data_IF_433932209878
#
_entry.id   IF_433932209878
#
_cell.length_a   1.000
_cell.length_b   1.000
_cell.length_c   1.000
_cell.angle_alpha   90.00
_cell.angle_beta   90.00
_cell.angle_gamma   90.00
#
_symmetry.space_group_name_H-M   'P 1'
#
loop_
_entity.id
_entity.type
_entity.pdbx_description
1 polymer ?
#
# COMPACT_ATOMS: atom_id res chain seq x y z
N UNK A 1 -2.57 -31.21 6.60
CA UNK A 1 -2.38 -29.90 6.02
C UNK A 1 -2.93 -29.68 5.16
N UNK A 2 -3.94 -28.10 4.74
CA UNK A 2 -4.92 -28.13 3.75
C UNK A 2 -3.62 -28.03 2.22
N UNK A 3 -4.00 -28.64 1.21
CA UNK A 3 -3.33 -28.47 0.26
C UNK A 3 -4.00 -27.93 -1.07
N UNK A 4 -4.99 -27.95 -0.91
CA UNK A 4 -6.24 -26.91 -1.91
C UNK A 4 -5.91 -25.56 -1.73
N UNK A 5 -5.67 -24.70 -2.94
CA UNK A 5 -5.36 -23.02 -2.58
C UNK A 5 -6.90 -22.61 -2.81
N UNK A 6 -7.51 -22.75 -2.81
CA UNK A 6 -9.17 -22.57 -3.27
C UNK A 6 -9.67 -22.33 -1.37
N UNK A 7 -9.74 -23.57 -0.57
CA UNK A 7 -9.95 -23.82 0.77
C UNK A 7 -8.95 -23.00 1.40
N UNK A 8 -7.56 -22.84 1.15
CA UNK A 8 -6.85 -22.02 1.53
C UNK A 8 -7.42 -20.81 1.90
N UNK A 9 -7.37 -19.93 0.47
CA UNK A 9 -8.02 -18.67 0.47
C UNK A 9 -9.67 -18.54 1.03
N UNK A 10 -10.32 -19.35 1.18
CA UNK A 10 -11.53 -19.43 1.75
C UNK A 10 -11.65 -18.83 3.11
N UNK A 11 -10.48 -19.55 3.62
CA UNK A 11 -10.72 -19.69 5.31
C UNK A 11 -9.68 -18.18 5.42
N UNK A 12 -8.47 -17.96 4.68
CA UNK A 12 -8.12 -16.40 4.99
C UNK A 12 -9.10 -15.65 4.90
N UNK A 13 -10.16 -15.61 3.77
CA UNK A 13 -11.20 -14.61 3.83
C UNK A 13 -12.27 -14.72 4.57
N UNK A 14 -12.03 -15.14 5.27
CA UNK A 14 -13.35 -15.78 6.18
C UNK A 14 -12.71 -14.81 7.52
N UNK A 15 -11.56 -15.40 8.03
CA UNK A 15 -10.86 -14.90 9.25
C UNK A 15 -10.72 -13.48 9.16
N UNK A 16 -10.27 -12.79 7.37
CA UNK A 16 -10.27 -11.04 7.48
C UNK A 16 -11.84 -10.64 7.47
N UNK A 17 -12.97 -11.62 7.38
CA UNK A 17 -14.26 -11.24 7.09
C UNK A 17 -14.65 -10.93 8.60
N UNK A 18 -14.24 -11.69 9.43
CA UNK A 18 -14.55 -12.23 11.07
C UNK A 18 -14.11 -11.53 11.83
N UNK A 19 -13.02 -11.33 11.94
CA UNK A 19 -11.66 -10.51 12.93
C UNK A 19 -11.55 -9.01 12.79
N UNK A 20 -11.45 -8.83 11.53
CA UNK A 20 -11.26 -7.47 11.34
C UNK A 20 -9.67 -7.39 10.23
N UNK A 21 -8.84 -8.85 10.56
CA UNK A 21 -7.07 -8.78 10.51
C UNK A 21 -6.84 -8.23 9.23
N UNK A 22 -5.70 -7.46 9.40
CA UNK A 22 -4.92 -6.87 7.93
C UNK A 22 -4.65 -8.49 7.33
N UNK A 23 -5.14 -8.09 5.89
CA UNK A 23 -5.35 -8.96 5.11
C UNK A 23 -3.47 -9.73 4.70
N UNK A 24 -2.88 -9.16 4.33
CA UNK A 24 -1.41 -9.53 4.77
C UNK A 24 -0.58 -10.25 6.01
N UNK A 25 -1.47 -9.98 7.10
CA UNK A 25 -1.15 -10.98 8.37
C UNK A 25 -1.66 -12.15 7.90
N UNK A 26 -3.14 -11.56 8.19
CA UNK A 26 -3.98 -13.27 7.90
C UNK A 26 -3.52 -14.15 6.95
N UNK A 27 -3.66 -13.89 5.06
CA UNK A 27 -2.81 -14.36 4.30
C UNK A 27 -1.56 -15.27 4.92
N UNK A 28 -0.51 -14.32 5.43
CA UNK A 28 0.76 -15.21 5.82
C UNK A 28 1.02 -16.30 6.58
N UNK A 29 -0.24 -15.85 7.61
CA UNK A 29 -0.30 -17.09 8.51
C UNK A 29 -0.94 -18.48 7.82
N UNK A 30 -2.32 -18.21 6.90
CA UNK A 30 -2.29 -19.09 6.62
C UNK A 30 -1.65 -19.80 5.66
N UNK A 31 -0.51 -19.19 5.05
CA UNK A 31 0.33 -19.58 3.76
C UNK A 31 1.43 -20.03 4.46
N UNK A 32 1.42 -20.14 5.91
CA UNK A 32 2.45 -20.54 6.91
C UNK A 32 1.85 -22.00 7.07
N UNK A 33 0.75 -22.20 8.07
CA UNK A 33 0.26 -23.05 8.15
C UNK A 33 -0.38 -24.06 7.32
N UNK A 34 -0.47 -23.60 5.64
CA UNK A 34 -0.51 -25.06 4.73
C UNK A 34 0.83 -25.44 4.28
N UNK A 35 0.51 -26.20 3.47
CA UNK A 35 1.46 -27.51 2.58
C UNK A 35 1.33 -27.06 1.32
N UNK A 36 1.61 -25.77 0.21
CA UNK A 36 1.27 -25.48 -0.77
C UNK A 36 2.57 -25.85 -1.69
N UNK A 37 2.14 -25.97 -3.02
CA UNK A 37 3.25 -25.59 -3.87
C UNK A 37 3.29 -23.90 -4.11
N UNK A 38 4.41 -23.40 -4.67
CA UNK A 38 4.62 -21.99 -4.93
C UNK A 38 3.60 -21.52 -6.56
N UNK A 39 2.95 -22.54 -7.21
CA UNK A 39 2.14 -22.22 -7.86
C UNK A 39 0.38 -22.37 -7.04
N UNK A 40 0.29 -23.11 -6.04
CA UNK A 40 -0.64 -22.82 -5.60
C UNK A 40 -0.76 -21.56 -4.54
N UNK A 41 0.48 -21.53 -3.63
CA UNK A 41 0.30 -19.82 -3.33
C UNK A 41 0.30 -18.74 -3.66
N UNK A 42 0.58 -18.52 -4.34
CA UNK A 42 0.69 -17.56 -5.80
C UNK A 42 -0.93 -17.87 -6.09
N UNK A 43 -1.72 -18.56 -6.57
CA UNK A 43 -2.72 -18.52 -6.69
C UNK A 43 -3.94 -18.24 -5.60
N UNK A 44 -3.40 -18.70 -4.14
CA UNK A 44 -4.30 -18.35 -3.04
C UNK A 44 -4.07 -16.67 -2.74
N UNK A 45 -2.59 -16.30 -3.14
CA UNK A 45 -2.37 -15.02 -2.61
C UNK A 45 -3.58 -14.05 -3.65
N UNK A 46 -2.91 -14.35 -5.42
CA UNK A 46 -4.13 -13.63 -6.16
C UNK A 46 -5.65 -14.08 -5.54
N UNK A 47 -6.35 -14.73 -5.28
CA UNK A 47 -7.98 -14.95 -5.00
C UNK A 47 -8.10 -14.09 -3.33
N UNK A 48 -7.23 -14.29 -2.73
CA UNK A 48 -7.40 -13.60 -1.44
C UNK A 48 -7.18 -11.96 -1.47
N UNK A 49 -6.44 -11.36 -2.34
CA UNK A 49 -6.12 -9.98 -2.77
C UNK A 49 -7.14 -9.33 -3.67
N UNK A 50 -7.31 -10.40 -4.59
CA UNK A 50 -8.77 -9.98 -5.81
C UNK A 50 -9.98 -9.81 -4.76
N UNK A 51 -10.33 -10.83 -4.09
CA UNK A 51 -11.51 -10.26 -3.67
C UNK A 51 -11.87 -9.48 -2.90
N UNK A 52 -10.51 -9.01 -1.65
CA UNK A 52 -10.84 -8.01 -1.22
C UNK A 52 -10.69 -6.88 -1.80
N UNK A 53 -9.96 -6.76 -2.98
CA UNK A 53 -9.44 -5.40 -4.20
C UNK A 53 -11.29 -5.46 -4.62
N UNK A 54 -11.70 -6.43 -5.09
CA UNK A 54 -13.01 -6.53 -6.13
C UNK A 54 -14.21 -6.51 -5.08
N UNK A 55 -14.18 -6.54 -3.22
CA UNK A 55 -15.41 -6.64 -2.93
C UNK A 55 -16.19 -6.29 -3.24
N UNK A 56 -16.75 -5.20 -3.31
CA UNK A 56 -17.56 -3.85 -3.82
C UNK A 56 -18.07 -4.75 -5.47
N UNK A 57 -17.86 -4.60 -5.93
CA UNK A 57 -17.99 -4.91 -7.37
C UNK A 57 -18.45 -6.30 -7.35
N UNK A 58 -17.67 -7.40 -6.80
CA UNK A 58 -18.18 -8.88 -6.12
C UNK A 58 -19.71 -9.10 -5.87
N UNK A 59 -19.81 -7.71 -4.28
CA UNK A 59 -21.07 -7.95 -3.89
C UNK A 59 -22.30 -7.22 -4.75
N UNK A 60 -22.01 -6.14 -5.59
CA UNK A 60 -23.05 -5.73 -6.88
C UNK A 60 -23.41 -7.07 -7.78
N UNK A 61 -22.71 -7.81 -8.10
CA UNK A 61 -22.92 -9.04 -8.96
C UNK A 61 -23.67 -10.20 -7.99
N UNK A 62 -24.11 -10.17 -6.70
CA UNK A 62 -24.38 -10.85 -5.98
C UNK A 62 -26.25 -9.90 -6.15
N UNK A 63 -25.89 -8.83 -6.21
CA UNK A 63 -27.11 -7.99 -5.50
C UNK A 63 -28.08 -8.06 -6.95
N UNK A 64 -27.64 -7.88 -8.36
CA UNK A 64 -27.91 -8.23 -9.14
C UNK A 64 -28.78 -9.51 -9.10
N UNK A 65 -27.94 -10.72 -9.21
CA UNK A 65 -28.30 -12.24 -9.37
C UNK A 65 -28.77 -13.13 -8.23
N UNK A 66 -29.43 -12.74 -7.12
CA UNK A 66 -29.82 -13.19 -5.64
C UNK A 66 -30.53 -12.11 -5.29
N UNK A 67 -31.54 -13.38 -4.94
CA UNK A 67 -33.00 -12.64 -4.73
C UNK A 67 -32.61 -11.88 -3.01
N UNK A 68 -31.63 -12.27 -2.15
CA UNK A 68 -31.51 -11.94 -1.03
C UNK A 68 -29.66 -10.54 -1.13
N UNK A 69 -29.98 -9.70 -0.78
CA UNK A 69 -28.36 -8.52 -0.75
C UNK A 69 -27.29 -9.45 -0.43
N UNK A 70 -26.24 -8.93 -1.33
CA UNK A 70 -25.24 -9.76 -0.48
C UNK A 70 -24.79 -9.49 1.16
N UNK A 71 -25.14 -8.19 1.95
CA UNK A 71 -25.29 -8.42 3.22
C UNK A 71 -25.91 -9.14 3.93
N UNK A 72 -27.05 -9.63 3.46
CA UNK A 72 -28.19 -10.72 3.55
C UNK A 72 -27.85 -11.98 3.56
N UNK A 73 -26.87 -12.23 2.91
CA UNK A 73 -26.59 -13.45 2.75
C UNK A 73 -25.66 -14.33 3.68
N UNK A 74 -25.89 -15.83 3.80
CA UNK A 74 -24.78 -16.25 4.60
C UNK A 74 -23.31 -15.85 4.57
N UNK A 75 -22.59 -15.48 5.68
CA UNK A 75 -21.01 -14.95 5.32
C UNK A 75 -19.89 -15.67 4.63
N UNK A 76 -20.05 -17.11 4.92
CA UNK A 76 -19.49 -17.93 4.07
C UNK A 76 -19.71 -18.14 2.67
N UNK A 77 -21.30 -18.44 2.57
CA UNK A 77 -21.57 -18.21 1.35
C UNK A 77 -21.50 -17.00 0.66
N UNK A 78 -21.38 -15.81 0.80
CA UNK A 78 -20.58 -14.51 0.16
C UNK A 78 -19.50 -14.72 0.25
N UNK A 79 -18.86 -15.34 0.82
CA UNK A 79 -17.23 -15.47 0.91
C UNK A 79 -17.15 -16.74 -0.59
N UNK A 80 -17.67 -17.00 -0.75
CA UNK A 80 -17.68 -18.28 -1.73
C UNK A 80 -17.75 -17.92 -3.04
N UNK A 81 -19.10 -17.27 -3.13
CA UNK A 81 -19.40 -16.48 -4.31
C UNK A 81 -18.78 -15.61 -4.54
N UNK A 82 -17.74 -14.73 -3.76
CA UNK A 82 -16.87 -13.95 -4.15
C UNK A 82 -15.93 -14.35 -4.68
N UNK A 83 -15.53 -15.44 -4.16
CA UNK A 83 -14.13 -16.29 -5.16
C UNK A 83 -14.35 -17.06 -6.33
N UNK A 84 -16.05 -17.34 -6.41
CA UNK A 84 -16.62 -17.95 -7.74
C UNK A 84 -16.68 -16.65 -9.14
N UNK A 85 -16.94 -15.39 -8.64
CA UNK A 85 -17.53 -14.64 -9.42
C UNK A 85 -15.84 -14.07 -9.95
N UNK A 86 -14.98 -13.36 -8.56
CA UNK A 86 -13.14 -13.61 -8.89
C UNK A 86 -12.69 -14.28 -10.42
N UNK A 87 -12.66 -15.51 -9.78
CA UNK A 87 -11.81 -16.86 -10.98
C UNK A 87 -12.50 -16.33 -12.08
N UNK A 88 -14.43 -16.21 -12.38
CA UNK A 88 -14.75 -15.94 -13.36
C UNK A 88 -14.49 -14.49 -14.61
N UNK A 89 -14.95 -13.81 -13.44
CA UNK A 89 -14.73 -12.17 -13.66
C UNK A 89 -13.03 -11.94 -13.98
N UNK A 90 -11.96 -12.30 -13.39
CA UNK A 90 -10.61 -11.48 -13.08
C UNK A 90 -9.56 -12.64 -13.54
N UNK A 91 -9.73 -13.82 -13.81
CA UNK A 91 -8.93 -14.74 -14.03
C UNK A 91 -8.69 -15.41 -15.21
N UNK A 92 -8.46 -15.01 -16.47
CA UNK A 92 -8.60 -15.76 -17.61
C UNK A 92 -8.03 -16.67 -17.89
N UNK A 93 -7.25 -17.48 -17.02
CA UNK A 93 -6.38 -18.61 -16.73
C UNK A 93 -7.68 -19.52 -16.40
N UNK A 94 -8.36 -19.49 -15.94
CA UNK A 94 -9.48 -20.36 -15.20
C UNK A 94 -10.70 -20.76 -15.81
N UNK A 95 -10.71 -21.91 -16.40
CA UNK A 95 -11.95 -21.99 -17.08
C UNK A 95 -13.51 -21.82 -16.20
N UNK A 96 -14.59 -21.58 -16.61
CA UNK A 96 -15.61 -21.32 -15.99
C UNK A 96 -16.29 -22.29 -15.27
N UNK A 97 -16.21 -23.25 -15.76
CA UNK A 97 -16.66 -24.65 -15.02
C UNK A 97 -15.80 -24.88 -14.39
N UNK A 98 -14.09 -24.83 -13.87
CA UNK A 98 -13.61 -25.13 -13.25
C UNK A 98 -14.10 -24.11 -11.78
N UNK A 99 -14.32 -23.26 -12.00
CA UNK A 99 -14.54 -21.89 -10.74
C UNK A 99 -15.72 -22.24 -10.31
N UNK A 100 -16.81 -22.84 -11.48
CA UNK A 100 -18.27 -23.09 -10.58
C UNK A 100 -17.54 -24.41 -9.52
N UNK A 101 -17.41 -25.37 -10.10
CA UNK A 101 -17.44 -26.91 -9.39
C UNK A 101 -16.37 -26.79 -8.10
N UNK A 102 -15.37 -25.85 -8.42
CA UNK A 102 -14.33 -25.60 -6.71
C UNK A 102 -15.17 -24.72 -6.16
N UNK A 103 -16.50 -23.72 -6.58
CA UNK A 103 -16.79 -23.10 -5.74
C UNK A 103 -18.00 -23.95 -5.10
N UNK A 104 -18.45 -24.94 -5.66
CA UNK A 104 -19.72 -25.74 -4.95
C UNK A 104 -18.89 -26.88 -4.31
N UNK A 105 -17.42 -27.26 -4.09
CA UNK A 105 -17.07 -27.91 -3.75
C UNK A 105 -16.90 -27.24 -2.36
N UNK A 106 -16.18 -26.15 -2.31
CA UNK A 106 -16.24 -25.22 -1.06
C UNK A 106 -17.43 -25.23 -0.47
N UNK A 107 -18.36 -25.19 -0.85
CA UNK A 107 -19.94 -25.86 -0.02
C UNK A 107 -19.89 -26.54 0.44
N UNK A 108 -19.59 -27.72 -0.09
CA UNK A 108 -20.09 -28.90 0.29
C UNK A 108 -18.63 -29.15 1.72
N UNK A 109 -17.31 -29.13 1.54
CA UNK A 109 -16.05 -29.37 2.25
C UNK A 109 -16.36 -28.54 3.71
N UNK A 110 -17.49 -27.30 3.57
CA UNK A 110 -17.08 -26.46 5.00
C UNK A 110 -18.80 -26.86 5.58
N UNK A 111 -19.67 -27.74 5.62
CA UNK A 111 -20.44 -28.44 6.05
C UNK A 111 -21.64 -27.56 5.15
N UNK A 112 -22.16 -26.96 4.35
CA UNK A 112 -23.13 -26.12 3.64
C UNK A 112 -24.14 -26.23 2.73
N UNK A 113 -23.88 -27.94 2.22
CA UNK A 113 -23.95 -28.79 1.22
C UNK A 113 -25.01 -28.23 0.34
N UNK A 114 -26.42 -27.71 1.52
CA UNK A 114 -27.75 -26.99 1.23
C UNK A 114 -27.95 -26.00 0.48
N UNK A 115 -26.76 -25.11 0.31
CA UNK A 115 -26.25 -24.14 -0.39
C UNK A 115 -25.69 -24.34 -1.77
N UNK A 116 -25.22 -25.63 -2.25
CA UNK A 116 -24.55 -25.77 -3.40
C UNK A 116 -25.07 -25.81 -4.69
N UNK A 117 -26.62 -26.05 -4.69
CA UNK A 117 -27.61 -25.58 -5.99
C UNK A 117 -27.52 -24.07 -6.01
N UNK A 118 -27.66 -23.55 -4.81
CA UNK A 118 -27.90 -21.99 -5.77
C UNK A 118 -26.54 -21.22 -5.03
N UNK A 119 -25.62 -21.95 -5.21
CA UNK A 119 -23.78 -21.05 -5.55
C UNK A 119 -23.98 -21.69 -6.95
N UNK A 120 -24.52 -22.87 -7.39
CA UNK A 120 -23.92 -23.37 -8.62
C UNK A 120 -25.10 -22.15 -9.18
N UNK A 121 -26.00 -22.10 -9.33
CA UNK A 121 -27.52 -21.05 -10.14
C UNK A 121 -26.96 -20.43 -10.48
N UNK A 122 -26.10 -19.21 -9.33
CA UNK A 122 -25.61 -18.04 -9.43
C UNK A 122 -25.09 -17.73 -10.72
N UNK A 123 -23.93 -18.89 -10.06
CA UNK A 123 -22.57 -18.39 -10.80
C UNK A 123 -22.62 -18.94 -12.69
N UNK A 124 -23.65 -19.93 -12.68
CA UNK A 124 -23.63 -20.54 -13.74
C UNK A 124 -24.79 -19.20 -14.56
N UNK A 125 -25.49 -18.51 -14.12
CA UNK A 125 -26.88 -17.38 -14.19
C UNK A 125 -25.76 -16.14 -14.81
N UNK A 126 -24.81 -15.84 -14.27
CA UNK A 126 -23.99 -14.45 -14.45
C UNK A 126 -23.17 -15.28 -16.20
N UNK A 127 -22.96 -16.39 -16.17
CA UNK A 127 -21.78 -17.26 -17.36
C UNK A 127 -22.59 -16.87 -18.68
N UNK A 128 -24.16 -17.42 -18.24
CA UNK A 128 -25.29 -17.38 -19.22
C UNK A 128 -25.35 -16.07 -19.94
N UNK A 129 -25.66 -14.97 -19.29
CA UNK A 129 -26.32 -13.65 -19.34
C UNK A 129 -25.00 -13.02 -19.82
N UNK A 130 -23.64 -13.06 -19.57
CA UNK A 130 -22.04 -12.39 -20.35
C UNK A 130 -22.15 -12.86 -21.65
N UNK A 131 -22.58 -14.59 -21.69
CA UNK A 131 -22.03 -14.67 -23.15
C UNK A 131 -23.27 -14.51 -24.13
N UNK A 132 -24.78 -13.67 -23.37
CA UNK A 132 -25.64 -12.83 -24.65
C UNK A 132 -25.31 -11.94 -24.88
N UNK A 133 -24.09 -11.02 -24.41
CA UNK A 133 -23.79 -9.57 -24.33
C UNK A 133 -22.18 -9.55 -24.71
N UNK A 134 -21.48 -10.43 -25.74
CA UNK A 134 -19.96 -10.39 -25.68
C UNK A 134 -19.72 -9.06 -26.17
N UNK A 135 -18.90 -8.55 -25.69
CA UNK A 135 -18.25 -6.93 -25.63
C UNK A 135 -17.03 -6.81 -26.01
N UNK A 136 -16.82 -6.15 -27.11
CA UNK A 136 -16.12 -5.97 -28.19
C UNK A 136 -15.05 -5.08 -28.02
N UNK A 137 -15.18 -4.46 -26.59
CA UNK A 137 -14.27 -3.45 -26.34
C UNK A 137 -13.53 -3.51 -25.15
N UNK A 138 -12.22 -3.17 -25.20
CA UNK A 138 -10.91 -3.37 -24.30
C UNK A 138 -11.01 -2.72 -23.37
N UNK A 139 -12.30 -2.25 -22.51
CA UNK A 139 -12.49 -2.06 -21.40
C UNK A 139 -12.96 -2.95 -20.58
N UNK A 140 -12.26 -3.82 -19.99
CA UNK A 140 -12.23 -5.09 -19.27
C UNK A 140 -12.98 -4.96 -18.12
N UNK A 141 -13.12 -3.61 -16.99
CA UNK A 141 -13.87 -3.61 -16.00
C UNK A 141 -15.45 -3.65 -15.98
N UNK A 142 -15.81 -2.54 -17.30
CA UNK A 142 -16.85 -1.84 -17.73
C UNK A 142 -17.78 -3.91 -18.08
N UNK A 143 -16.94 -4.31 -18.98
CA UNK A 143 -17.42 -5.39 -19.72
C UNK A 143 -17.91 -6.90 -18.19
N UNK A 144 -17.32 -6.50 -17.13
CA UNK A 144 -17.89 -7.39 -15.94
C UNK A 144 -19.29 -7.73 -15.38
N UNK A 145 -19.63 -6.22 -15.81
CA UNK A 145 -20.94 -5.52 -15.79
C UNK A 145 -22.32 -5.61 -16.44
N UNK A 146 -21.81 -6.29 -17.91
CA UNK A 146 -23.00 -6.05 -18.64
C UNK A 146 -23.39 -7.61 -18.55
N UNK A 147 -24.39 -7.94 -18.67
CA UNK A 147 -25.57 -6.85 -19.17
C UNK A 147 -26.53 -6.08 -18.03
N UNK A 148 -25.54 -6.17 -17.25
CA UNK A 148 -26.54 -5.48 -15.84
C UNK A 148 -26.88 -4.10 -15.72
N UNK A 149 -27.84 -3.29 -15.18
CA UNK A 149 -28.24 -1.77 -15.58
C UNK A 149 -27.18 -1.23 -14.35
N UNK A 150 -26.15 -0.73 -14.64
CA UNK A 150 -25.19 0.41 -13.46
C UNK A 150 -25.57 1.43 -13.05
N UNK A 151 -26.02 1.77 -12.01
CA UNK A 151 -26.57 3.22 -11.51
C UNK A 151 -26.20 4.34 -12.87
N UNK A 152 -27.12 5.17 -12.51
CA UNK A 152 -26.66 6.53 -13.33
C UNK A 152 -25.81 7.74 -12.80
N UNK A 153 -25.83 7.55 -11.44
CA UNK A 153 -24.83 8.24 -11.13
C UNK A 153 -22.94 8.26 -11.00
N UNK A 154 -22.42 9.23 -11.23
CA UNK A 154 -20.90 8.77 -11.81
C UNK A 154 -20.37 7.89 -10.67
N UNK A 155 -20.99 8.52 -9.34
CA UNK A 155 -19.90 8.05 -8.22
C UNK A 155 -20.06 6.51 -7.59
N UNK A 156 -21.86 6.19 -7.81
CA UNK A 156 -21.67 4.98 -7.74
C UNK A 156 -21.28 3.71 -8.40
N UNK A 157 -21.69 4.41 -9.70
CA UNK A 157 -21.15 3.36 -10.86
C UNK A 157 -19.42 3.50 -10.79
N UNK A 158 -18.80 3.86 -10.44
CA UNK A 158 -17.48 3.83 -10.39
C UNK A 158 -17.04 3.22 -9.42
N UNK A 159 -17.56 3.55 -8.37
CA UNK A 159 -17.62 3.00 -6.68
C UNK A 159 -17.72 1.57 -7.28
N UNK A 160 -19.10 1.19 -8.19
CA UNK A 160 -18.95 -0.21 -8.25
C UNK A 160 -18.32 -1.04 -9.12
N UNK A 161 -17.60 -0.35 -10.40
CA UNK A 161 -17.08 -1.13 -11.34
C UNK A 161 -15.55 -1.16 -10.79
N UNK A 162 -14.82 -0.18 -10.04
CA UNK A 162 -13.83 -0.56 -9.29
C UNK A 162 -13.21 -0.61 -8.05
N UNK A 163 -14.43 -0.97 -7.42
CA UNK A 163 -14.52 -1.47 -6.00
C UNK A 163 -14.10 -0.25 -4.79
N UNK A 164 -14.75 0.90 -5.36
CA UNK A 164 -14.69 1.96 -3.80
C UNK A 164 -15.30 2.38 -2.93
N UNK A 165 -15.15 2.85 -1.97
CA UNK A 165 -16.28 3.74 -1.53
C UNK A 165 -16.40 5.03 -2.08
N UNK A 166 -18.32 5.29 -1.83
CA UNK A 166 -18.47 6.48 -2.68
C UNK A 166 -17.93 7.44 -2.07
N UNK A 167 -17.42 8.02 -1.05
CA UNK A 167 -16.85 9.03 -0.87
C UNK A 167 -15.34 8.97 -1.42
N UNK A 168 -14.73 8.17 -1.28
CA UNK A 168 -13.36 8.18 -2.17
C UNK A 168 -13.54 8.74 -3.50
N UNK A 169 -14.45 8.16 -4.43
CA UNK A 169 -14.78 8.19 -6.03
C UNK A 169 -15.07 9.81 -5.50
N UNK A 170 -15.82 10.52 -4.79
CA UNK A 170 -16.36 11.98 -4.90
C UNK A 170 -15.30 12.53 -4.71
N UNK A 171 -14.26 12.10 -3.98
CA UNK A 171 -13.02 13.25 -3.16
C UNK A 171 -12.38 13.07 -4.68
N UNK A 172 -11.58 12.04 -5.38
CA UNK A 172 -11.27 11.80 -6.64
C UNK A 172 -11.60 12.72 -7.81
N UNK A 173 -13.17 12.57 -8.05
CA UNK A 173 -13.78 13.16 -9.09
C UNK A 173 -13.40 14.73 -8.72
N UNK A 174 -13.89 15.17 -7.77
CA UNK A 174 -13.72 16.62 -7.29
C UNK A 174 -12.07 17.28 -7.58
N UNK A 175 -11.36 16.84 -7.21
CA UNK A 175 -10.04 16.55 -7.32
C UNK A 175 -9.32 16.37 -8.34
N UNK A 176 -9.34 15.54 -9.55
CA UNK A 176 -8.79 15.04 -10.71
C UNK A 176 -9.81 15.11 -12.05
N UNK A 177 -11.52 15.07 -12.17
CA UNK A 177 -12.42 14.69 -13.03
C UNK A 177 -12.42 13.38 -13.45
N UNK A 178 -13.36 13.21 -14.26
CA UNK A 178 -13.45 11.71 -14.74
C UNK A 178 -12.55 10.93 -14.80
N UNK A 179 -11.40 11.70 -16.01
CA UNK A 179 -10.52 10.92 -16.60
C UNK A 179 -9.78 10.02 -15.88
N UNK A 180 -9.17 11.52 -15.31
CA UNK A 180 -7.99 10.68 -13.93
C UNK A 180 -8.34 10.37 -13.36
N UNK A 181 -9.68 9.91 -12.52
CA UNK A 181 -10.03 9.22 -11.30
C UNK A 181 -10.48 7.75 -11.92
N UNK A 182 -10.74 7.79 -13.64
CA UNK A 182 -10.76 5.92 -13.43
C UNK A 182 -9.31 5.90 -14.24
N UNK A 183 -8.13 6.55 -14.45
CA UNK A 183 -6.96 6.14 -14.04
C UNK A 183 -6.52 5.62 -13.03
N UNK A 184 -6.55 6.44 -11.68
CA UNK A 184 -6.10 6.50 -10.83
C UNK A 184 -7.24 5.03 -10.24
N UNK A 185 -8.21 4.97 -10.06
CA UNK A 185 -9.00 3.58 -9.71
C UNK A 185 -8.72 2.39 -10.35
N UNK A 186 -7.81 2.26 -12.07
CA UNK A 186 -7.56 1.29 -12.38
C UNK A 186 -6.00 0.60 -12.12
N UNK A 187 -4.82 2.35 -11.85
CA UNK A 187 -4.13 1.71 -11.03
C UNK A 187 -4.03 1.05 -9.94
N UNK A 188 -4.81 1.53 -8.69
CA UNK A 188 -4.75 0.73 -7.84
C UNK A 188 -5.64 -0.47 -7.45
N UNK A 189 -5.76 -0.87 -8.40
CA UNK A 189 -6.94 -2.26 -8.77
C UNK A 189 -5.83 -3.24 -9.53
N UNK A 190 -4.39 -2.54 -9.97
CA UNK A 190 -3.25 -4.06 -10.11
C UNK A 190 -2.48 -4.63 -9.04
N UNK A 191 -1.96 -5.20 -9.32
CA UNK A 191 -0.68 -6.04 -8.49
C UNK A 191 0.26 -5.16 -8.04
N UNK A 192 0.44 -5.60 -6.94
CA UNK A 192 1.47 -4.62 -6.33
C UNK A 192 3.07 -4.84 -6.58
N UNK A 193 3.55 -3.91 -7.52
CA UNK A 193 5.27 -4.37 -7.71
C UNK A 193 5.83 -4.25 -6.76
N UNK A 194 7.15 -4.73 -6.87
CA UNK A 194 8.11 -4.80 -5.83
C UNK A 194 8.97 -4.17 -6.10
N UNK A 195 9.77 -2.61 -5.09
CA UNK A 195 10.68 -1.85 -5.79
C UNK A 195 11.95 -2.22 -4.27
N UNK A 196 12.91 -2.23 -4.81
CA UNK A 196 14.13 -2.37 -4.26
C UNK A 196 15.04 -0.83 -4.04
N UNK A 197 15.32 -0.91 -3.11
CA UNK A 197 16.45 0.32 -2.35
C UNK A 197 17.54 -0.64 -2.56
N UNK A 198 19.06 -0.22 -3.30
CA UNK A 198 20.34 -0.77 -3.23
C UNK A 198 20.40 0.14 -2.16
N UNK A 199 21.76 -0.88 -1.08
CA UNK A 199 22.81 -0.28 -0.03
C UNK A 199 23.82 0.10 -0.78
N UNK A 200 24.57 1.16 -0.78
CA UNK A 200 25.15 1.73 -1.69
C UNK A 200 26.71 1.68 -0.46
N UNK A 201 26.68 0.95 0.87
CA UNK A 201 27.68 0.60 1.33
C UNK A 201 27.71 -0.89 1.38
N UNK A 202 27.28 -1.45 0.51
CA UNK A 202 27.37 -2.99 0.61
C UNK A 202 27.92 -3.83 -1.00
N UNK A 203 27.16 -2.94 -1.78
CA UNK A 203 26.75 -3.14 -3.27
C UNK A 203 26.71 -1.74 -3.86
N UNK A 204 26.86 -2.10 -5.30
CA UNK A 204 26.62 -1.35 -6.38
C UNK A 204 25.15 -1.59 -7.19
N UNK A 205 24.29 -0.79 -7.70
CA UNK A 205 23.25 -0.86 -8.19
C UNK A 205 23.56 -1.81 -9.44
N UNK A 206 24.64 -1.63 -10.61
CA UNK A 206 24.87 -2.67 -11.65
C UNK A 206 25.03 -3.90 -11.03
N UNK A 207 25.76 -4.05 -9.94
CA UNK A 207 26.25 -5.57 -9.32
C UNK A 207 24.89 -6.51 -9.42
N UNK A 208 23.79 -5.70 -8.42
CA UNK A 208 22.64 -6.52 -8.55
C UNK A 208 21.96 -6.66 -9.82
N UNK A 209 22.07 -5.23 -10.51
CA UNK A 209 21.07 -6.36 -11.85
C UNK A 209 21.95 -7.08 -12.78
N UNK A 210 23.31 -6.86 -12.53
CA UNK A 210 23.94 -8.39 -12.94
C UNK A 210 23.69 -10.06 -12.26
N UNK A 211 23.75 -9.73 -11.20
CA UNK A 211 23.18 -10.79 -10.28
C UNK A 211 21.68 -11.33 -10.65
N UNK A 212 21.03 -10.47 -10.98
CA UNK A 212 19.43 -10.43 -11.33
C UNK A 212 19.20 -11.51 -12.30
N UNK A 213 20.09 -10.79 -13.50
CA UNK A 213 20.13 -10.96 -14.56
C UNK A 213 20.91 -12.70 -15.07
N UNK A 214 21.43 -12.86 -14.14
CA UNK A 214 22.05 -14.06 -14.55
C UNK A 214 21.59 -15.42 -14.11
N UNK A 215 20.45 -14.93 -13.04
CA UNK A 215 19.41 -15.90 -12.36
C UNK A 215 18.26 -15.92 -13.34
N UNK A 216 17.81 -14.70 -14.07
CA UNK A 216 17.07 -14.66 -15.20
C UNK A 216 15.69 -14.09 -14.49
N UNK A 217 16.13 -13.11 -13.11
CA UNK A 217 15.47 -12.15 -12.86
C UNK A 217 15.21 -11.20 -13.27
N UNK A 218 14.33 -10.82 -13.53
CA UNK A 218 13.92 -9.36 -14.56
C UNK A 218 13.84 -8.42 -13.74
N UNK A 219 14.52 -7.33 -13.96
CA UNK A 219 14.92 -5.88 -13.33
C UNK A 219 14.50 -4.66 -14.11
N UNK A 220 13.79 -3.60 -13.14
CA UNK A 220 13.84 -2.05 -14.38
C UNK A 220 14.40 -1.19 -13.17
N UNK A 221 15.31 -0.27 -13.57
CA UNK A 221 15.73 1.09 -12.93
C UNK A 221 14.68 2.33 -12.70
N UNK A 222 13.67 2.49 -11.36
CA UNK A 222 13.17 3.33 -11.75
C UNK A 222 13.51 4.73 -12.15
N UNK A 223 13.13 5.48 -12.99
CA UNK A 223 12.93 6.41 -13.71
C UNK A 223 13.54 7.36 -12.30
N UNK A 224 14.72 8.78 -12.72
CA UNK A 224 14.36 9.66 -11.60
C UNK A 224 15.26 9.11 -10.09
N UNK A 225 14.84 7.75 -9.93
CA UNK A 225 15.25 7.53 -8.30
C UNK A 225 16.92 6.57 -8.62
N UNK A 226 17.75 7.25 -7.85
CA UNK A 226 19.14 6.61 -8.05
C UNK A 226 19.34 5.79 -7.57
N UNK A 227 18.72 4.70 -6.73
CA UNK A 227 19.07 3.24 -6.47
C UNK A 227 17.97 2.65 -6.38
N UNK A 228 16.83 2.66 -6.51
CA UNK A 228 15.77 2.07 -7.40
C UNK A 228 15.47 1.42 -8.21
N UNK A 229 15.08 0.05 -7.78
CA UNK A 229 14.81 -0.90 -9.12
C UNK A 229 13.80 -1.69 -8.50
N UNK A 230 12.88 -1.68 -10.16
CA UNK A 230 11.22 -2.36 -9.95
C UNK A 230 11.91 -4.12 -10.11
N UNK A 231 11.70 -4.85 -9.40
CA UNK A 231 11.40 -6.47 -9.63
C UNK A 231 10.03 -6.38 -10.59
N UNK A 232 10.39 -7.30 -11.87
CA UNK A 232 9.04 -7.46 -12.84
C UNK A 232 8.86 -8.87 -13.40
N UNK A 233 8.14 -9.46 -13.07
CA UNK A 233 7.58 -10.64 -13.42
C UNK A 233 7.87 -11.77 -12.28
N UNK A 234 7.49 -12.76 -12.50
CA UNK A 234 7.37 -14.02 -11.30
C UNK A 234 8.34 -14.10 -10.36
N UNK A 235 8.38 -13.68 -9.04
CA UNK A 235 9.83 -13.70 -8.32
C UNK A 235 9.61 -14.74 -7.32
N UNK A 236 10.40 -15.45 -6.47
CA UNK A 236 10.32 -16.49 -5.93
C UNK A 236 10.01 -15.69 -4.37
N UNK A 237 10.60 -16.41 -3.38
CA UNK A 237 10.64 -16.28 -2.11
C UNK A 237 11.73 -14.85 -2.03
N UNK A 238 11.40 -13.55 -1.50
CA UNK A 238 12.07 -12.62 -1.70
C UNK A 238 13.37 -12.54 -0.74
N UNK A 239 13.75 -13.23 -0.02
CA UNK A 239 14.43 -14.02 1.07
C UNK A 239 15.55 -14.68 0.36
N UNK A 240 14.92 -15.22 -0.69
CA UNK A 240 16.36 -16.35 -1.66
C UNK A 240 16.52 -15.54 -2.51
N UNK A 241 16.15 -14.45 -2.81
CA UNK A 241 16.89 -13.40 -3.82
C UNK A 241 17.95 -12.86 -3.70
N UNK A 242 19.14 -13.27 -4.07
CA UNK A 242 20.75 -12.50 -4.16
C UNK A 242 20.68 -11.29 -3.77
N UNK A 243 21.91 -11.16 -2.77
CA UNK A 243 22.03 -10.15 -1.87
C UNK A 243 21.40 -10.24 -0.98
N UNK A 244 19.68 -10.89 -0.51
CA UNK A 244 19.07 -10.47 0.70
C UNK A 244 19.40 -10.19 1.97
N UNK A 245 20.48 -11.63 2.28
CA UNK A 245 21.01 -12.08 3.33
C UNK A 245 22.37 -11.31 3.99
N UNK A 246 23.46 -10.53 2.63
CA UNK A 246 24.55 -10.14 2.32
C UNK A 246 23.91 -8.38 2.60
N UNK A 247 22.57 -7.50 2.33
CA UNK A 247 21.79 -6.88 2.99
C UNK A 247 22.40 -5.52 2.31
N UNK A 248 22.75 -6.48 0.87
CA UNK A 248 22.69 -5.44 -0.87
C UNK A 248 21.66 -4.80 -1.09
N UNK A 249 20.22 -4.62 -1.29
CA UNK A 249 19.60 -4.18 -0.59
C UNK A 249 18.47 -4.47 0.53
N UNK A 250 17.31 -3.67 0.42
CA UNK A 250 15.63 -3.39 0.98
C UNK A 250 14.64 -3.19 0.21
N UNK A 251 13.13 -3.71 0.62
CA UNK A 251 12.32 -3.69 -0.45
C UNK A 251 11.83 -2.23 -0.09
N UNK A 252 11.58 -1.18 -0.73
CA UNK A 252 11.15 0.33 -0.32
C UNK A 252 10.20 0.96 -1.64
N UNK A 253 9.15 1.16 -1.37
CA UNK A 253 8.25 1.67 -2.70
C UNK A 253 9.07 3.18 -2.77
N UNK A 254 9.26 3.44 -4.01
CA UNK A 254 9.99 4.94 -4.93
C UNK A 254 9.34 5.44 -4.27
N UNK A 255 8.13 5.36 -4.15
CA UNK A 255 7.86 7.21 -3.13
C UNK A 255 8.00 7.52 -2.25
N UNK A 256 8.34 6.06 -1.12
CA UNK A 256 9.10 6.21 0.23
C UNK A 256 10.34 6.55 0.33
N UNK A 257 11.31 6.02 -0.82
CA UNK A 257 12.64 6.69 -1.48
C UNK A 257 12.77 8.03 -1.43
N UNK A 258 12.19 8.61 -2.32
CA UNK A 258 11.95 10.15 -2.43
C UNK A 258 12.20 11.25 -1.42
N UNK A 259 11.34 10.97 -0.18
CA UNK A 259 11.12 11.25 1.13
C UNK A 259 12.83 11.63 1.86
N UNK A 260 13.54 10.49 2.28
CA UNK A 260 14.83 10.27 2.59
C UNK A 260 15.84 11.71 1.55
N UNK A 261 15.53 11.28 0.03
CA UNK A 261 16.17 12.04 -0.60
C UNK A 261 16.06 13.73 -0.64
N UNK A 262 14.60 13.93 -0.14
CA UNK A 262 14.19 15.28 -0.19
C UNK A 262 14.53 15.49 1.32
N UNK A 263 14.71 14.83 2.68
CA UNK A 263 15.37 15.44 3.69
C UNK A 263 17.16 15.67 3.57
N UNK A 264 17.58 14.94 2.38
CA UNK A 264 18.83 15.31 2.51
C UNK A 264 20.08 14.99 3.40
N UNK A 265 20.17 14.07 3.92
CA UNK A 265 20.44 13.87 5.47
C UNK A 265 22.32 14.00 4.78
N UNK A 266 23.24 14.42 5.81
CA UNK A 266 24.72 14.90 5.39
C UNK A 266 25.58 13.90 6.34
N UNK A 267 26.79 13.53 6.03
CA UNK A 267 27.69 12.41 6.62
C UNK A 267 27.70 13.64 8.00
N UNK A 268 27.96 12.82 9.33
CA UNK A 268 28.32 13.88 10.31
C UNK A 268 27.16 14.48 11.10
N UNK A 269 25.64 14.54 10.66
CA UNK A 269 24.78 15.50 11.24
C UNK A 269 24.11 13.96 12.37
N UNK A 270 22.98 14.95 13.04
CA UNK A 270 21.93 14.35 13.63
C UNK A 270 20.97 14.33 13.41
N UNK A 271 19.96 12.93 13.05
CA UNK A 271 19.29 13.22 12.17
C UNK A 271 18.05 12.33 13.30
N UNK A 272 16.67 12.54 13.48
CA UNK A 272 15.78 12.15 14.13
C UNK A 272 14.71 11.93 12.65
N UNK A 273 14.05 10.70 13.19
CA UNK A 273 12.86 9.94 12.86
C UNK A 273 12.24 9.61 13.27
N UNK A 274 11.01 10.46 13.61
CA UNK A 274 10.23 10.34 14.94
C UNK A 274 9.31 9.08 14.55
N UNK A 275 9.06 8.63 13.80
CA UNK A 275 7.87 7.63 13.28
C UNK A 275 8.22 6.36 12.57
N UNK A 276 9.60 6.09 12.95
CA UNK A 276 10.87 5.35 12.29
C UNK A 276 10.23 4.08 12.22
N UNK A 277 9.20 3.09 12.31
CA UNK A 277 8.87 1.73 12.21
C UNK A 277 8.18 2.00 11.01
N UNK A 278 8.00 0.86 9.81
CA UNK A 278 9.22 -0.61 10.17
C UNK A 278 11.14 -0.19 9.74
N UNK A 279 11.41 0.93 9.61
CA UNK A 279 12.52 1.18 9.30
C UNK A 279 13.45 1.42 8.05
N UNK A 280 12.02 1.24 7.10
CA UNK A 280 12.76 1.52 5.90
C UNK A 280 13.30 3.19 5.38
N UNK A 281 12.72 4.36 6.05
CA UNK A 281 13.37 5.31 5.68
C UNK A 281 14.34 5.57 7.30
N UNK A 282 14.39 5.63 8.00
CA UNK A 282 15.42 5.33 8.75
C UNK A 282 17.04 4.74 8.35
N UNK A 283 16.66 3.45 7.90
CA UNK A 283 17.98 2.68 7.08
C UNK A 283 18.50 3.59 5.93
N UNK A 284 17.12 4.25 5.34
CA UNK A 284 18.04 4.56 4.42
C UNK A 284 18.42 6.11 4.54
N UNK A 285 18.38 7.14 5.50
CA UNK A 285 18.69 8.10 6.02
C UNK A 285 20.21 7.60 6.58
N UNK A 286 20.41 6.36 7.15
CA UNK A 286 21.59 5.63 7.72
C UNK A 286 22.30 5.71 6.57
N UNK A 287 22.05 4.92 5.69
CA UNK A 287 22.74 4.90 4.22
C UNK A 287 23.46 5.68 3.49
N UNK A 288 22.69 7.08 3.68
CA UNK A 288 22.88 8.48 2.93
C UNK A 288 24.10 9.17 3.71
N UNK A 289 23.95 8.96 5.00
CA UNK A 289 24.75 9.82 5.68
C UNK A 289 26.54 8.76 5.83
N UNK A 290 26.39 7.72 5.09
CA UNK A 290 27.45 6.62 4.62
C UNK A 290 27.69 5.77 5.97
N UNK A 291 26.79 6.19 6.86
CA UNK A 291 26.24 5.49 8.28
C UNK A 291 27.46 6.59 9.44
N UNK A 292 27.77 7.37 8.87
CA UNK A 292 28.47 8.45 9.55
C UNK A 292 27.93 9.76 10.67
N UNK A 293 27.78 9.74 12.01
CA UNK A 293 26.81 11.10 12.44
C UNK A 293 25.55 9.76 13.52
N UNK A 294 24.88 10.58 13.70
CA UNK A 294 23.95 10.12 14.18
C UNK A 294 21.93 9.89 14.12
N UNK A 295 21.46 8.92 13.75
CA UNK A 295 20.01 8.64 13.66
C UNK A 295 19.47 7.81 14.94
N UNK A 296 18.56 8.96 15.05
CA UNK A 296 17.85 8.64 16.42
C UNK A 296 15.87 7.87 15.88
N UNK A 297 15.64 7.14 16.63
CA UNK A 297 14.83 6.18 15.66
C UNK A 297 13.57 6.08 16.39
N UNK A 298 12.42 6.79 16.59
CA UNK A 298 11.88 6.49 17.69
C UNK A 298 10.36 6.60 17.11
N UNK A 299 9.67 4.88 17.74
CA UNK A 299 8.12 4.54 17.36
C UNK A 299 7.24 4.19 18.75
N UNK A 300 6.99 4.88 19.07
CA UNK A 300 5.92 4.20 19.94
C UNK A 300 5.37 2.94 20.53
N UNK A 301 5.16 1.93 18.93
CA UNK A 301 5.04 0.53 19.28
C UNK A 301 6.10 -0.79 19.11
N UNK A 302 6.83 -0.81 20.67
CA UNK A 302 7.72 -1.34 21.07
C UNK A 302 7.39 -2.85 19.83
N UNK A 303 6.53 -3.48 18.93
CA UNK A 303 6.30 -5.09 18.64
C UNK A 303 6.98 -4.47 16.87
N UNK A 304 7.18 -3.27 16.86
CA UNK A 304 7.32 -2.36 15.00
C UNK A 304 8.74 -2.27 15.34
N UNK A 305 9.57 -1.89 16.59
CA UNK A 305 10.72 -1.72 16.65
C UNK A 305 11.71 -3.17 16.36
N UNK A 306 11.30 -4.30 16.59
CA UNK A 306 11.89 -5.45 16.44
C UNK A 306 12.22 -5.75 15.13
N UNK A 307 11.60 -4.81 14.04
CA UNK A 307 11.58 -5.03 12.67
C UNK A 307 13.12 -4.44 12.12
N UNK A 308 13.09 -3.18 12.81
CA UNK A 308 14.06 -2.20 12.59
C UNK A 308 15.33 -2.93 13.09
N UNK A 309 15.38 -3.14 14.16
CA UNK A 309 16.58 -4.14 14.65
C UNK A 309 17.20 -5.62 13.79
N UNK A 310 16.12 -5.75 13.29
CA UNK A 310 17.02 -6.70 12.16
C UNK A 310 17.17 -6.34 11.09
N UNK A 311 16.56 -4.75 10.25
CA UNK A 311 17.34 -4.84 9.12
C UNK A 311 18.40 -4.06 9.63
N UNK A 312 18.73 -3.34 11.27
CA UNK A 312 20.00 -3.23 10.92
C UNK A 312 21.26 -4.15 10.98
N UNK A 313 20.99 -5.25 11.70
CA UNK A 313 21.87 -6.29 11.41
C UNK A 313 22.17 -6.65 10.07
N UNK A 314 21.38 -6.94 9.22
CA UNK A 314 21.21 -7.31 7.91
C UNK A 314 21.89 -6.27 7.26
N UNK A 315 21.36 -5.31 6.93
CA UNK A 315 22.07 -4.00 6.82
C UNK A 315 23.34 -3.72 6.66
N UNK A 316 23.89 -3.81 7.99
CA UNK A 316 25.53 -3.82 8.29
C UNK A 316 25.38 -1.97 8.84
N UNK A 317 24.40 -1.93 9.18
CA UNK A 317 24.20 -0.29 9.67
C UNK A 317 24.29 -0.53 11.52
N UNK A 318 25.29 0.68 11.55
CA UNK A 318 25.60 1.04 13.46
C UNK A 318 25.32 2.18 13.89
N UNK A 319 25.19 3.45 13.02
CA UNK A 319 24.80 5.13 13.21
C UNK A 319 23.38 5.01 13.87
N UNK A 320 22.46 4.05 13.73
CA UNK A 320 20.53 4.04 14.25
C UNK A 320 20.78 3.73 15.52
N UNK A 321 20.52 4.54 16.51
CA UNK A 321 19.74 4.36 17.82
C UNK A 321 18.17 4.23 18.09
N UNK A 322 17.88 3.59 18.18
CA UNK A 322 16.59 2.57 18.57
C UNK A 322 15.92 3.09 19.98
N UNK A 323 14.71 4.03 20.12
CA UNK A 323 13.58 4.21 21.22
C UNK A 323 12.58 4.18 21.49
N UNK A 324 11.97 3.50 22.21
CA UNK A 324 10.81 3.32 22.36
C UNK A 324 9.87 4.04 23.14
N UNK A 325 9.11 5.30 22.21
CA UNK A 325 8.43 6.04 22.72
C UNK A 325 7.59 6.87 21.91
N UNK A 326 6.46 7.63 22.21
CA UNK A 326 5.21 8.18 22.23
C UNK A 326 6.37 9.42 21.85
N UNK A 327 6.47 10.19 20.61
CA UNK A 327 6.66 11.39 20.20
C UNK A 327 6.36 12.36 21.02
N UNK A 328 5.16 12.63 21.27
CA UNK A 328 4.28 13.42 21.90
C UNK A 328 4.82 14.14 23.51
N UNK A 329 5.53 13.17 23.86
CA UNK A 329 5.87 12.56 25.53
C UNK A 329 6.99 12.43 25.82
N UNK A 330 7.84 12.67 24.56
CA UNK A 330 9.27 12.38 24.72
C UNK A 330 9.97 14.02 25.00
N UNK A 331 10.66 13.82 26.31
CA UNK A 331 11.24 14.71 27.13
C UNK A 331 12.93 14.32 26.25
N UNK A 332 13.82 15.56 26.38
CA UNK A 332 14.95 15.71 26.42
C UNK A 332 15.77 15.68 24.44
N UNK A 333 14.62 15.78 23.68
CA UNK A 333 14.80 16.01 22.16
C UNK A 333 15.27 17.77 21.81
N UNK A 334 15.28 18.17 22.88
CA UNK A 334 15.02 19.82 22.58
C UNK A 334 16.25 20.47 21.94
N UNK A 335 15.86 20.50 20.48
CA UNK A 335 17.27 21.45 19.47
C UNK A 335 18.85 20.47 19.08
N UNK A 336 18.08 19.33 19.26
CA UNK A 336 19.68 18.53 19.20
C UNK A 336 19.62 17.93 17.66
N UNK A 337 18.48 18.30 16.46
CA UNK A 337 18.60 17.35 15.45
C UNK A 337 18.68 18.48 14.25
N UNK A 338 19.94 18.30 13.83
CA UNK A 338 20.24 18.86 12.38
C UNK A 338 19.00 18.91 11.48
N UNK A 339 18.65 17.16 10.96
CA UNK A 339 17.24 17.08 10.57
C UNK A 339 16.71 16.21 11.21
N UNK A 340 15.26 16.41 10.55
CA UNK A 340 14.15 15.34 11.36
C UNK A 340 13.13 14.82 9.78
N UNK A 341 13.05 13.95 10.56
CA UNK A 341 11.80 13.15 9.53
C UNK A 341 10.62 13.08 10.64
N UNK A 342 9.53 13.53 9.83
CA UNK A 342 8.27 13.13 10.70
C UNK A 342 7.47 12.14 9.16
N UNK A 343 7.36 11.07 9.22
CA UNK A 343 7.04 9.68 8.56
C UNK A 343 5.17 9.83 8.99
N UNK A 344 4.41 10.76 9.14
CA UNK A 344 3.24 10.43 10.41
C UNK A 344 2.59 9.64 9.75
N UNK A 345 2.20 9.43 10.80
CA UNK A 345 0.58 8.03 10.59
C UNK A 345 -0.55 8.54 10.15
N UNK A 346 -0.75 7.92 9.14
CA UNK A 346 -1.79 8.61 8.53
C UNK A 346 -2.49 7.90 7.90
N UNK A 347 -3.73 7.73 7.32
CA UNK A 347 -5.11 7.11 6.61
C UNK A 347 -3.99 5.74 5.76
N UNK A 348 -3.51 6.07 4.96
CA UNK A 348 -2.32 5.41 3.73
C UNK A 348 -3.44 5.03 2.61
N UNK A 349 -3.88 5.94 1.92
CA UNK A 349 -5.02 6.50 0.83
C UNK A 349 -3.81 5.79 -0.43
N UNK A 350 -2.98 7.06 -0.23
CA UNK A 350 -1.99 6.76 -1.31
C UNK A 350 -1.61 4.98 -1.61
N UNK A 351 -1.87 4.25 -0.39
CA UNK A 351 -1.43 2.85 -0.79
C UNK A 351 -1.91 1.59 -1.16
N UNK A 352 -3.62 1.94 -1.88
CA UNK A 352 -4.68 1.25 -1.57
C UNK A 352 -4.29 -0.06 -2.85
N UNK A 353 -3.23 0.14 -3.63
CA UNK A 353 -3.35 -1.06 -4.19
C UNK A 353 -2.28 -2.75 -3.54
N UNK A 354 -1.67 -2.00 -2.55
CA UNK A 354 -0.75 -3.11 -1.35
C UNK A 354 -1.84 -3.37 -0.66
N UNK A 355 -2.91 -2.16 0.16
CA UNK A 355 -3.81 -2.46 1.38
C UNK A 355 -5.13 -2.60 0.73
N UNK A 356 -5.40 -3.08 -0.55
CA UNK A 356 -7.03 -2.71 -0.79
C UNK A 356 -8.06 -3.50 0.64
N UNK A 357 -8.12 -3.60 1.46
CA UNK A 357 -8.54 -3.82 2.29
C UNK A 357 -8.74 -2.11 3.62
N UNK A 358 -7.87 -1.68 3.18
CA UNK A 358 -7.62 0.19 3.44
C UNK A 358 -8.38 0.99 3.25
N UNK A 359 -9.33 0.44 1.96
CA UNK A 359 -10.36 1.43 1.18
C UNK A 359 -11.82 1.19 1.88
N UNK A 360 -11.92 0.27 2.87
CA UNK A 360 -12.74 0.15 3.43
C UNK A 360 -13.02 0.76 5.35
N UNK A 361 -12.33 0.90 5.34
CA UNK A 361 -11.61 1.51 6.97
C UNK A 361 -11.61 2.22 7.66
N UNK A 362 -11.71 3.62 6.61
CA UNK A 362 -11.51 5.09 7.22
C UNK A 362 -13.16 5.74 6.75
N UNK A 363 -13.32 6.78 7.19
CA UNK A 363 -14.24 7.59 7.10
C UNK A 363 -13.67 9.02 7.31
N UNK A 364 -14.43 9.86 6.96
CA UNK A 364 -14.22 11.50 7.55
C UNK A 364 -13.75 11.63 8.38
N UNK A 365 -14.60 11.25 9.39
CA UNK A 365 -14.36 11.45 10.99
C UNK A 365 -12.64 10.89 11.24
N UNK A 366 -12.77 9.37 10.88
CA UNK A 366 -11.34 8.77 11.72
C UNK A 366 -9.80 9.86 10.79
N UNK A 367 -9.73 10.51 9.26
CA UNK A 367 -9.90 11.28 8.55
C UNK A 367 -8.84 12.44 9.62
N UNK A 368 -10.06 13.32 10.27
CA UNK A 368 -10.03 14.17 11.05
C UNK A 368 -9.29 13.91 12.36
N UNK A 369 -9.53 12.84 13.05
CA UNK A 369 -8.44 12.18 14.14
C UNK A 369 -6.86 12.28 13.93
N UNK A 370 -6.78 11.44 12.62
CA UNK A 370 -5.38 11.19 12.15
C UNK A 370 -4.72 12.49 12.12
N UNK A 371 -5.35 13.71 11.42
CA UNK A 371 -4.71 14.69 11.17
C UNK A 371 -4.49 15.64 12.16
N UNK A 372 -5.35 15.51 12.99
CA UNK A 372 -5.28 15.89 14.96
C UNK A 372 -4.16 15.08 15.51
N UNK A 373 -3.95 14.20 15.24
CA UNK A 373 -2.69 13.52 15.78
C UNK A 373 -1.59 13.94 15.20
N UNK A 374 -1.28 13.98 14.10
CA UNK A 374 -0.55 14.50 13.16
C UNK A 374 0.21 15.80 13.25
N UNK A 375 -0.85 17.17 13.65
CA UNK A 375 -0.04 18.17 14.13
C UNK A 375 0.02 18.18 15.11
N UNK A 376 -0.51 17.22 16.41
CA UNK A 376 0.01 17.16 17.77
C UNK A 376 1.31 16.62 17.53
N UNK A 377 1.95 15.51 16.88
CA UNK A 377 3.32 15.25 16.16
C UNK A 377 4.27 16.60 15.68
N UNK A 378 3.65 17.04 14.87
CA UNK A 378 4.17 17.87 14.48
C UNK A 378 4.61 19.49 15.30
N UNK A 379 3.83 19.77 15.83
CA UNK A 379 4.10 20.56 16.84
C UNK A 379 5.04 20.39 17.90
N UNK A 380 4.84 19.04 18.50
CA UNK A 380 6.03 19.06 19.41
C UNK A 380 7.35 18.31 19.08
N UNK A 381 7.76 18.26 17.76
CA UNK A 381 8.82 17.61 17.26
C UNK A 381 9.48 18.28 16.45
N UNK A 382 9.09 19.74 16.31
CA UNK A 382 9.66 20.99 15.60
C UNK A 382 10.29 21.65 16.44
N UNK A 383 10.04 21.60 18.07
CA UNK A 383 11.14 21.64 19.27
C UNK A 383 12.07 21.08 19.14
N UNK A 384 12.07 19.79 18.50
CA UNK A 384 13.41 19.09 18.60
C UNK A 384 14.64 19.67 17.49
N UNK A 385 14.17 20.28 16.68
CA UNK A 385 14.93 20.81 15.10
C UNK A 385 15.77 21.95 15.77
N UNK A 386 17.02 22.10 15.51
CA UNK A 386 17.85 23.13 16.21
C UNK A 386 17.81 24.30 14.77
N UNK A 387 17.72 25.52 15.38
CA UNK A 387 17.74 26.85 14.31
C UNK A 387 18.43 26.47 13.40
N UNK A 388 18.16 26.71 12.38
CA UNK A 388 18.69 26.48 10.80
C UNK A 388 18.68 25.42 10.06
N UNK A 389 18.25 24.49 10.93
CA UNK A 389 18.06 22.60 10.94
C UNK A 389 16.69 22.53 9.88
N UNK A 390 16.36 21.16 9.41
CA UNK A 390 15.30 21.61 8.63
C UNK A 390 14.49 20.04 9.24
N UNK A 391 12.91 19.88 8.54
CA UNK A 391 12.04 19.26 9.05
C UNK A 391 10.81 18.82 7.50
N UNK A 392 11.02 17.50 7.26
CA UNK A 392 10.48 16.61 6.45
C UNK A 392 9.34 15.80 6.78
N UNK A 393 7.93 16.86 6.61
CA UNK A 393 7.06 15.92 6.99
C UNK A 393 6.64 15.20 5.73
N UNK A 394 5.72 13.99 5.73
CA UNK A 394 5.59 13.42 4.70
C UNK A 394 4.28 12.47 5.68
N UNK A 395 3.31 11.82 4.30
CA UNK A 395 2.66 10.87 4.68
C UNK A 395 2.50 9.94 3.50
N UNK A 396 2.22 8.46 3.22
CA UNK A 396 1.19 7.41 2.42
C UNK A 396 -0.03 8.18 2.28
N UNK A 397 -0.54 8.94 2.10
CA UNK A 397 -2.38 9.59 2.16
C UNK A 397 -2.30 10.77 0.70
N UNK A 398 -3.49 10.45 -0.04
CA UNK A 398 -4.07 11.55 -0.86
C UNK A 398 -4.74 12.47 -0.22
N UNK A 399 -5.05 12.46 0.81
CA UNK A 399 -6.48 13.72 1.33
C UNK A 399 -5.54 14.80 2.16
N UNK A 400 -6.34 16.15 1.74
CA UNK A 400 -6.08 16.99 1.93
C UNK A 400 -5.88 17.62 3.44
N UNK A 401 -6.74 16.97 4.18
CA UNK A 401 -7.05 17.36 5.62
C UNK A 401 -5.40 17.16 5.87
N UNK A 402 -5.11 16.15 5.51
CA UNK A 402 -3.89 15.24 6.06
C UNK A 402 -2.48 16.04 6.03
N UNK A 403 -2.69 16.83 4.57
CA UNK A 403 -1.34 16.93 4.25
C UNK A 403 -1.19 18.75 4.05
N UNK A 404 -2.00 19.37 2.83
CA UNK A 404 -1.92 20.59 2.55
C UNK A 404 -2.65 21.35 3.53
N UNK A 405 -3.65 21.43 4.34
CA UNK A 405 -4.36 21.72 5.28
C UNK A 405 -3.86 21.53 6.49
N UNK A 406 -3.26 20.90 6.56
CA UNK A 406 -2.24 20.41 8.22
C UNK A 406 -1.12 21.69 8.17
N UNK A 407 -0.29 21.22 6.96
CA UNK A 407 0.94 22.51 6.73
C UNK A 407 0.31 23.76 6.82
N UNK A 408 -0.43 24.01 5.37
CA UNK A 408 -1.22 25.48 5.93
C UNK A 408 -1.08 25.92 7.14
N UNK A 409 -1.91 25.25 7.94
CA UNK A 409 -2.38 25.49 9.71
C UNK A 409 -0.93 25.67 10.51
N UNK A 410 0.03 24.51 10.52
CA UNK A 410 0.85 24.91 11.14
C UNK A 410 1.96 26.56 10.68
N UNK A 411 1.99 26.04 9.52
CA UNK A 411 2.71 27.67 9.15
C UNK A 411 1.97 28.89 9.66
N UNK A 412 0.76 28.79 9.64
CA UNK A 412 0.11 30.28 10.31
C UNK A 412 -0.03 30.02 11.15
N UNK A 413 0.52 29.40 11.84
CA UNK A 413 0.86 29.26 13.82
C UNK A 413 2.42 29.30 14.29
N UNK A 414 3.38 29.03 13.57
CA UNK A 414 4.43 28.76 13.45
C UNK A 414 5.17 30.23 12.57
N UNK A 415 5.43 31.18 12.37
CA UNK A 415 6.06 32.17 11.74
C UNK A 415 7.57 32.23 11.48
N UNK A 416 8.34 30.93 11.96
CA UNK A 416 10.24 31.12 12.18
C UNK A 416 10.09 29.39 10.92
N UNK A 417 8.94 29.19 10.63
CA UNK A 417 9.25 28.20 9.63
C UNK A 417 8.81 28.32 8.23
N UNK A 418 9.11 27.83 7.19
CA UNK A 418 8.84 28.20 6.00
C UNK A 418 9.12 26.58 5.32
N UNK A 419 8.74 26.93 3.60
CA UNK A 419 8.18 25.94 3.17
C UNK A 419 9.68 25.70 2.34
N UNK A 420 10.82 25.32 2.26
CA UNK A 420 11.82 25.27 1.35
C UNK A 420 11.33 24.08 0.24
N UNK A 421 11.46 24.77 -1.21
CA UNK A 421 11.03 23.62 -2.14
C UNK A 421 12.47 23.11 -2.68
N UNK A 422 11.70 21.34 -3.12
CA UNK A 422 13.11 20.71 -3.60
C UNK A 422 13.94 21.76 -5.10
N UNK A 423 15.20 21.68 -4.74
CA UNK A 423 16.24 21.99 -5.72
C UNK A 423 15.42 21.31 -7.37
N UNK A 424 15.91 22.13 -8.33
CA UNK A 424 15.49 22.35 -9.88
C UNK A 424 15.87 21.13 -10.65
N UNK A 425 17.30 20.15 -9.72
CA UNK A 425 17.92 18.92 -9.84
C UNK A 425 16.99 17.72 -9.18
N UNK A 426 15.36 17.92 -8.61
CA UNK A 426 15.09 16.87 -8.10
C UNK A 426 13.97 16.29 -9.16
N UNK A 427 14.02 15.19 -9.54
CA UNK A 427 13.38 14.32 -10.55
C UNK A 427 12.12 14.65 -10.67
N UNK A 428 11.27 14.45 -8.89
CA UNK A 428 10.00 15.56 -8.78
C UNK A 428 9.35 16.58 -8.97
N UNK A 429 8.75 16.88 -9.73
CA UNK A 429 7.69 18.34 -9.87
C UNK A 429 7.27 18.85 -8.17
N UNK A 430 7.87 19.92 -7.83
CA UNK A 430 6.94 20.25 -6.56
C UNK A 430 5.62 20.66 -7.21
N UNK A 431 4.17 21.25 -6.59
CA UNK A 431 3.27 22.21 -6.47
C UNK A 431 3.94 23.57 -6.54
N UNK A 432 2.94 24.42 -6.88
CA UNK A 432 3.45 25.80 -6.94
C UNK A 432 3.78 26.60 -5.30
N UNK A 433 3.35 26.13 -4.24
CA UNK A 433 3.45 26.33 -3.02
C UNK A 433 4.77 25.31 -2.65
N UNK A 434 5.58 24.73 -3.52
CA UNK A 434 7.03 23.64 -2.88
C UNK A 434 6.53 22.42 -2.21
N UNK A 435 5.74 22.15 -1.98
CA UNK A 435 5.58 20.49 -1.61
C UNK A 435 5.16 19.89 -2.95
N UNK A 436 5.72 18.02 -3.06
CA UNK A 436 5.32 17.20 -3.48
C UNK A 436 4.26 16.32 -3.64
N UNK A 437 3.56 15.98 -4.51
CA UNK A 437 2.50 15.35 -4.29
C UNK A 437 2.79 14.09 -5.73
N UNK A 438 2.79 12.41 -5.26
CA UNK A 438 3.00 11.55 -6.08
C UNK A 438 1.58 11.04 -6.06
N UNK A 439 1.23 10.80 -7.45
CA UNK A 439 0.06 10.31 -7.65
C UNK A 439 -0.05 8.70 -8.43
N UNK A 440 -0.51 8.10 -7.85
CA UNK A 440 0.13 6.86 -9.23
C UNK A 440 -0.23 6.36 -10.15
N UNK A 441 -0.87 6.76 -10.44
CA UNK A 441 -0.83 6.60 -12.01
C UNK A 441 -0.63 7.78 -12.82
N UNK A 442 0.30 8.36 -12.39
CA UNK A 442 0.87 9.77 -13.32
C UNK A 442 2.50 9.12 -12.84
N UNK A 443 2.78 8.92 -11.84
CA UNK A 443 4.13 8.42 -11.54
C UNK A 443 4.64 6.65 -11.22
N UNK A 444 4.20 6.20 -11.58
CA UNK A 444 3.78 4.53 -11.34
C UNK A 444 4.08 4.31 -10.06
N UNK A 445 4.37 4.65 -9.10
CA UNK A 445 4.84 4.34 -7.30
C UNK A 445 3.18 4.66 -6.98
N UNK A 446 3.46 4.49 -5.37
CA UNK A 446 2.15 4.84 -4.44
C UNK A 446 2.07 5.98 -4.19
N UNK A 447 1.17 6.62 -3.68
CA UNK A 447 0.61 7.85 -3.63
C UNK A 447 0.92 8.34 -2.24
N UNK A 448 1.96 9.48 -2.13
CA UNK A 448 2.37 9.67 -1.38
C UNK A 448 2.26 11.51 -1.46
N UNK A 449 2.92 12.38 0.00
CA UNK A 449 2.98 13.73 -0.10
C UNK A 449 4.19 14.15 0.79
N UNK A 450 4.46 14.95 0.49
CA UNK A 450 6.37 15.49 0.94
C UNK A 450 6.71 16.70 0.39
N UNK A 451 6.72 17.49 2.27
CA UNK A 451 7.08 19.07 2.18
C UNK A 451 8.64 18.58 3.18
N UNK A 452 9.18 19.83 2.48
CA UNK A 452 10.53 20.13 3.72
C UNK A 452 9.75 21.97 3.86
N UNK A 453 10.48 21.82 5.43
CA UNK A 453 10.15 22.95 5.87
C UNK A 453 11.78 23.23 6.63
N UNK A 454 11.86 25.04 6.66
CA UNK A 454 13.69 25.12 7.65
C UNK A 454 13.06 25.81 8.68
N UNK A 455 13.52 25.82 9.45
CA UNK A 455 13.66 26.27 10.54
C UNK A 455 14.40 27.68 10.70
N UNK A 456 14.25 28.96 11.01
CA UNK A 456 14.75 30.40 10.85
C UNK A 456 16.10 29.92 11.33
N UNK A 457 17.16 31.01 11.54
CA UNK A 457 18.05 30.73 12.49
C UNK A 457 18.31 31.81 13.93
N UNK A 458 16.53 32.12 14.26
CA UNK A 458 16.67 33.14 15.27
C UNK A 458 16.51 32.45 16.47
#
# INVERSE_FOLDING_TARGET
MNNNPRQVAFLALRDINRRGGLADVVLDQWLRESDLSDINRRLTTELVYGCVRRRRSLDSLIDYLAPKKSHQQHPDIRTILHLGFYQICYLNQVPNSAAVDTSVELVKQNGLTHFSGFVNGILRHYIRESEKCPVETSDSFNSVFTPFKLPQNPIEKLGIIYSFPDWLIQFWLDTLGLAETEQLCTWFNQSPTIDLRINPLQTTLETVESEFQSRGISVNRISGLPLGLRLTGSIGSIKDLPGYNQGWWSIQDGSAQWVSYLLDPQPGETIIDACAAPGGKTTHIAELIQDQGQVLAFDSIKSRLKKIKQNLTRLKLNSIQIKAGDARKLDGCFEIADRLLLDAPCSGLGTLHRRADGRWKHDLKNIQDLSQLQLELLETTQNWVKPGGCLVYATCTLHPQENETLIQNFLSQHSNWKIQPPPESFCLTPEPEGWIKIWPHRQNMDGFFMVKLIKDLT
#
